data_IF_152280672051
#
_entry.id   IF_152280672051
#
_cell.length_a   1.000
_cell.length_b   1.000
_cell.length_c   1.000
_cell.angle_alpha   90.00
_cell.angle_beta   90.00
_cell.angle_gamma   90.00
#
_symmetry.space_group_name_H-M   'P 1'
#
loop_
_entity.id
_entity.type
_entity.pdbx_description
1 polymer ?
#
# COMPACT_ATOMS: atom_id res chain seq x y z
N UNK A 1 -21.82 3.93 1.17
CA UNK A 1 -20.90 2.45 1.33
C UNK A 1 -21.28 1.46 2.25
N UNK A 2 -21.49 0.55 1.83
CA UNK A 2 -21.75 -1.01 2.87
C UNK A 2 -20.85 -1.48 3.31
N UNK A 3 -20.75 -0.94 4.82
CA UNK A 3 -19.74 -1.44 5.92
C UNK A 3 -19.93 -2.73 6.15
N UNK A 4 -19.32 -3.69 7.06
CA UNK A 4 -19.38 -4.47 7.41
C UNK A 4 -20.49 -5.61 7.14
N UNK A 5 -20.14 -6.00 5.65
CA UNK A 5 -20.66 -7.19 4.80
C UNK A 5 -19.37 -7.97 4.71
N UNK A 6 -19.91 -9.51 4.82
CA UNK A 6 -18.62 -10.41 4.57
C UNK A 6 -18.97 -10.99 3.54
N UNK A 7 -18.42 -11.36 2.53
CA UNK A 7 -18.56 -12.30 1.05
C UNK A 7 -18.23 -13.26 1.58
N UNK A 8 -19.17 -14.42 1.32
CA UNK A 8 -19.08 -15.54 1.59
C UNK A 8 -18.69 -16.11 0.28
N UNK A 9 -19.14 -15.78 -0.84
CA UNK A 9 -19.18 -16.70 -1.95
C UNK A 9 -19.32 -15.64 -3.11
N UNK A 10 -18.64 -16.10 -4.22
CA UNK A 10 -18.90 -15.31 -5.86
C UNK A 10 -19.13 -16.49 -6.56
N UNK A 11 -20.14 -16.31 -7.10
CA UNK A 11 -20.93 -16.91 -8.61
C UNK A 11 -20.74 -16.01 -9.89
N UNK A 12 -21.05 -16.39 -10.87
CA UNK A 12 -20.59 -15.20 -12.06
C UNK A 12 -21.50 -13.99 -12.58
N UNK A 13 -22.75 -14.43 -11.44
CA UNK A 13 -23.88 -13.32 -11.27
C UNK A 13 -23.96 -12.60 -10.18
N UNK A 14 -23.81 -13.02 -9.31
CA UNK A 14 -24.22 -12.41 -8.10
C UNK A 14 -22.62 -13.13 -7.07
N UNK A 15 -22.54 -11.68 -5.84
CA UNK A 15 -21.77 -12.55 -5.18
C UNK A 15 -22.90 -12.16 -3.18
N UNK A 16 -22.55 -13.40 -2.78
CA UNK A 16 -23.33 -13.64 -1.60
C UNK A 16 -22.90 -13.11 -0.56
N UNK A 17 -23.26 -12.24 -0.12
CA UNK A 17 -22.91 -11.63 1.94
C UNK A 17 -23.61 -12.33 2.78
N UNK A 18 -22.94 -12.32 3.71
CA UNK A 18 -23.47 -13.30 5.15
C UNK A 18 -24.98 -12.11 5.37
N UNK A 19 -24.51 -10.86 5.31
CA UNK A 19 -26.22 -9.89 6.19
C UNK A 19 -27.00 -9.67 5.13
N UNK A 20 -26.80 -9.68 3.90
CA UNK A 20 -28.13 -9.36 2.45
C UNK A 20 -28.41 -10.44 2.09
N UNK A 21 -27.33 -11.40 2.23
CA UNK A 21 -27.82 -12.70 0.87
C UNK A 21 -26.82 -12.90 -0.64
N UNK A 22 -27.95 -12.85 -1.38
CA UNK A 22 -27.91 -12.77 -3.02
C UNK A 22 -27.58 -11.53 -3.26
N UNK A 23 -26.80 -10.85 -3.89
CA UNK A 23 -26.34 -9.57 -4.47
C UNK A 23 -25.88 -9.28 -5.93
N UNK A 24 -27.09 -9.51 -7.43
CA UNK A 24 -26.32 -9.61 -8.26
C UNK A 24 -25.38 -8.49 -8.87
N UNK A 25 -24.54 -8.79 -9.93
CA UNK A 25 -23.56 -7.69 -10.51
C UNK A 25 -23.56 -7.82 -11.33
N UNK A 26 -22.75 -6.80 -12.74
CA UNK A 26 -22.22 -6.69 -14.29
C UNK A 26 -21.00 -6.83 -14.17
N UNK A 27 -20.13 -6.09 -12.81
CA UNK A 27 -18.72 -5.99 -12.81
C UNK A 27 -18.47 -6.24 -11.71
N UNK A 28 -17.84 -7.52 -11.14
CA UNK A 28 -16.90 -7.27 -9.91
C UNK A 28 -15.53 -6.56 -9.68
N UNK A 29 -15.20 -5.80 -9.10
CA UNK A 29 -13.79 -4.93 -8.43
C UNK A 29 -13.22 -5.88 -7.34
N UNK A 30 -11.97 -6.87 -7.10
CA UNK A 30 -11.80 -7.56 -5.98
C UNK A 30 -10.78 -6.63 -5.78
N UNK A 31 -10.34 -5.87 -4.68
CA UNK A 31 -9.65 -5.31 -4.05
C UNK A 31 -8.56 -4.90 -2.71
N UNK A 32 -9.50 -6.34 -2.47
CA UNK A 32 -8.59 -6.38 -0.88
C UNK A 32 -8.13 -8.29 -0.52
N UNK A 33 -7.32 -8.28 -0.03
CA UNK A 33 -6.24 -9.44 0.09
C UNK A 33 -5.32 -9.69 -0.12
N UNK A 34 -3.90 -10.05 0.65
CA UNK A 34 -2.73 -10.40 -0.13
C UNK A 34 -2.63 -11.34 0.63
N UNK A 35 -1.83 -12.49 -0.35
CA UNK A 35 -1.70 -13.42 -0.07
C UNK A 35 -0.13 -13.86 -0.03
N UNK A 36 0.64 -14.85 0.99
CA UNK A 36 1.88 -15.14 0.60
C UNK A 36 2.17 -16.00 -0.61
N UNK A 37 3.22 -15.63 -1.18
CA UNK A 37 3.82 -16.90 -2.18
C UNK A 37 4.22 -18.05 -1.98
N UNK A 38 4.00 -19.19 -2.44
CA UNK A 38 4.00 -20.61 -2.44
C UNK A 38 5.63 -20.92 -2.27
N UNK A 39 6.36 -20.08 -2.63
CA UNK A 39 7.69 -20.19 -2.41
C UNK A 39 8.09 -19.67 -0.62
N UNK A 40 7.46 -19.24 0.21
CA UNK A 40 6.97 -19.18 1.44
C UNK A 40 6.85 -20.55 2.10
N UNK A 41 5.95 -20.89 1.38
CA UNK A 41 5.85 -22.56 2.44
C UNK A 41 6.94 -23.67 2.62
N UNK A 42 7.31 -23.48 1.23
CA UNK A 42 9.00 -24.50 1.15
C UNK A 42 10.06 -23.81 1.58
N UNK A 43 10.15 -22.53 2.40
CA UNK A 43 11.71 -22.37 3.20
C UNK A 43 11.43 -22.62 4.42
N UNK A 44 12.29 -23.27 5.43
CA UNK A 44 12.55 -23.91 6.30
C UNK A 44 13.07 -21.91 6.85
N UNK A 45 12.72 -21.38 7.82
CA UNK A 45 12.73 -20.10 8.13
C UNK A 45 11.28 -19.79 8.82
N UNK A 46 11.85 -19.25 10.03
CA UNK A 46 11.33 -18.36 11.19
C UNK A 46 9.88 -17.45 10.26
N UNK A 47 8.94 -18.18 10.82
CA UNK A 47 7.52 -17.50 10.48
C UNK A 47 6.71 -17.32 11.96
N UNK A 48 5.85 -16.41 11.34
CA UNK A 48 4.52 -15.97 12.39
C UNK A 48 3.74 -17.14 12.89
N UNK A 49 3.20 -17.52 13.99
CA UNK A 49 2.50 -18.20 14.41
C UNK A 49 1.15 -18.07 14.07
N UNK A 50 0.57 -16.79 13.98
CA UNK A 50 -0.44 -16.13 13.15
C UNK A 50 -0.43 -14.95 12.22
N UNK A 51 -1.70 -15.09 11.44
CA UNK A 51 -1.51 -13.59 10.36
C UNK A 51 -0.58 -14.55 9.35
N UNK A 52 -0.42 -13.31 8.91
CA UNK A 52 -0.05 -13.29 7.29
C UNK A 52 1.43 -14.26 7.14
N UNK A 53 1.35 -15.34 6.41
CA UNK A 53 2.92 -15.99 6.54
C UNK A 53 4.07 -14.91 5.87
N UNK A 54 4.95 -14.79 6.71
CA UNK A 54 6.07 -13.63 6.30
C UNK A 54 7.25 -14.15 6.68
N UNK A 55 8.73 -13.97 6.43
CA UNK A 55 9.75 -14.03 7.27
C UNK A 55 10.10 -13.05 7.78
N UNK A 56 10.24 -13.75 8.75
CA UNK A 56 10.56 -13.47 10.30
C UNK A 56 12.05 -12.80 10.67
N UNK A 57 12.71 -11.57 10.65
CA UNK A 57 13.91 -11.04 11.06
C UNK A 57 14.08 -10.47 12.56
N UNK A 58 15.37 -10.17 12.61
CA UNK A 58 15.01 -9.11 14.01
C UNK A 58 15.40 -7.42 13.55
N UNK A 59 15.72 -7.14 14.43
CA UNK A 59 15.13 -5.65 14.59
C UNK A 59 16.43 -4.35 13.37
N UNK A 60 17.28 -5.91 12.61
CA UNK A 60 18.57 -5.42 11.87
C UNK A 60 17.91 -5.35 10.10
N UNK A 61 17.15 -6.36 10.00
CA UNK A 61 16.08 -6.56 8.58
C UNK A 61 17.42 -7.34 7.98
N UNK A 62 17.98 -8.48 8.59
CA UNK A 62 18.78 -9.20 7.56
C UNK A 62 17.73 -10.27 7.22
N UNK A 63 15.74 -9.86 6.80
CA UNK A 63 14.77 -10.74 6.42
C UNK A 63 13.88 -9.44 6.23
N UNK A 64 12.74 -10.01 5.95
CA UNK A 64 11.68 -9.35 5.34
C UNK A 64 10.96 -8.46 6.54
N UNK A 65 10.54 -8.99 7.82
CA UNK A 65 9.63 -8.42 8.60
C UNK A 65 10.30 -8.63 10.11
N UNK A 66 10.26 -7.79 10.77
CA UNK A 66 10.54 -7.59 11.97
C UNK A 66 10.05 -8.26 13.19
N UNK A 67 10.16 -9.12 13.78
CA UNK A 67 9.45 -10.17 15.03
C UNK A 67 9.01 -9.23 16.38
N UNK A 68 8.06 -9.03 16.80
CA UNK A 68 7.54 -8.55 17.39
C UNK A 68 6.84 -7.15 16.94
N UNK A 69 7.26 -6.72 15.74
CA UNK A 69 7.00 -5.17 15.39
C UNK A 69 6.84 -5.02 13.82
N UNK A 70 5.52 -5.58 13.71
CA UNK A 70 5.37 -5.91 12.63
C UNK A 70 4.91 -5.09 11.74
N UNK A 71 5.19 -4.57 10.53
CA UNK A 71 4.56 -2.98 9.95
C UNK A 71 3.63 -3.26 8.46
N UNK A 72 2.75 -2.42 8.29
CA UNK A 72 1.83 -2.70 7.21
C UNK A 72 2.37 -2.87 6.08
N UNK A 73 2.02 -3.63 5.14
CA UNK A 73 2.35 -4.21 4.00
C UNK A 73 1.84 -3.02 2.81
N UNK A 74 2.73 -2.21 2.84
CA UNK A 74 2.55 -0.65 2.09
C UNK A 74 3.80 -0.56 1.21
N UNK A 75 3.79 0.05 0.32
CA UNK A 75 5.10 0.55 -0.49
C UNK A 75 6.07 1.49 -0.12
N UNK A 76 5.58 2.19 1.10
CA UNK A 76 6.76 3.37 1.88
C UNK A 76 7.44 2.52 2.87
N UNK A 77 7.03 1.52 2.96
CA UNK A 77 7.69 0.72 4.47
C UNK A 77 8.74 -0.90 3.41
N UNK A 78 8.13 -0.74 2.33
CA UNK A 78 9.21 -1.70 0.93
C UNK A 78 10.51 -0.51 0.81
N UNK A 79 10.26 0.37 0.46
CA UNK A 79 11.06 1.29 0.42
C UNK A 79 11.90 1.96 1.06
N UNK A 80 11.34 2.15 2.14
CA UNK A 80 12.79 2.38 3.63
C UNK A 80 13.28 1.28 4.02
N UNK A 81 12.76 0.39 4.19
CA UNK A 81 13.57 -0.96 4.56
C UNK A 81 14.59 -1.20 3.36
N UNK A 82 14.18 -0.93 2.16
CA UNK A 82 15.05 -1.61 0.90
C UNK A 82 16.11 -0.48 0.92
N UNK A 83 15.81 1.08 1.31
CA UNK A 83 17.01 2.29 1.33
C UNK A 83 18.44 1.91 2.72
N UNK A 84 17.62 1.31 4.06
CA UNK A 84 17.75 1.10 5.15
C UNK A 84 18.76 0.08 4.66
N UNK A 85 18.53 -1.33 4.10
CA UNK A 85 19.48 -2.12 3.73
C UNK A 85 20.51 -2.02 2.83
N UNK A 86 20.51 -1.11 1.86
CA UNK A 86 21.41 -0.48 0.75
C UNK A 86 22.84 0.11 1.39
N UNK A 87 22.36 1.15 2.74
CA UNK A 87 22.72 1.90 3.03
C UNK A 87 23.49 1.26 4.50
N UNK A 88 23.43 0.22 4.93
CA UNK A 88 24.06 -0.51 5.52
C UNK A 88 25.02 -1.36 4.75
N UNK A 89 24.46 -2.29 3.77
CA UNK A 89 25.17 -3.59 3.07
C UNK A 89 26.75 -2.05 2.26
N UNK A 90 26.19 -0.98 2.20
CA UNK A 90 27.29 -0.25 1.66
C UNK A 90 28.48 0.12 2.56
N UNK A 91 27.83 0.20 3.91
CA UNK A 91 29.29 0.36 4.92
C UNK A 91 30.46 -1.08 5.06
N UNK A 92 31.62 -0.35 5.59
CA UNK A 92 32.74 -0.88 5.12
C UNK A 92 32.95 -2.34 6.09
N UNK A 93 32.04 -2.15 7.18
CA UNK A 93 32.06 -2.91 8.24
C UNK A 93 31.08 -4.42 7.79
N UNK A 94 30.68 -4.44 6.69
CA UNK A 94 29.79 -6.06 6.39
C UNK A 94 28.75 -5.87 7.31
N UNK A 95 28.04 -4.90 8.36
CA UNK A 95 27.18 -5.83 9.33
C UNK A 95 26.16 -4.42 9.57
N UNK A 96 24.64 -4.61 9.71
CA UNK A 96 23.98 -3.59 10.06
C UNK A 96 24.36 -2.73 11.72
N UNK A 97 24.51 -1.31 11.60
CA UNK A 97 25.22 -0.57 12.64
C UNK A 97 24.45 -0.21 13.41
N UNK A 98 22.87 -0.03 13.23
CA UNK A 98 21.69 0.71 13.70
C UNK A 98 20.59 0.06 13.50
N UNK A 99 19.85 -0.16 14.26
CA UNK A 99 18.31 -1.10 13.94
C UNK A 99 16.97 0.27 13.30
N UNK A 100 16.59 -0.71 12.64
CA UNK A 100 15.40 0.09 11.62
C UNK A 100 14.40 0.81 12.36
N UNK A 101 13.95 1.82 12.09
CA UNK A 101 13.10 2.49 12.53
C UNK A 101 12.21 3.29 11.34
N UNK A 102 11.02 2.95 11.12
CA UNK A 102 9.99 3.06 10.06
C UNK A 102 9.72 4.85 10.57
N UNK A 103 9.62 5.36 9.31
CA UNK A 103 8.91 6.87 9.83
C UNK A 103 7.95 6.42 8.68
N UNK A 104 6.66 7.13 9.67
CA UNK A 104 5.46 7.27 9.09
C UNK A 104 5.13 8.52 8.72
N UNK A 105 4.95 8.83 7.23
CA UNK A 105 4.87 10.11 6.59
C UNK A 105 3.47 10.63 6.21
N UNK A 106 2.73 9.16 6.98
CA UNK A 106 1.19 9.29 6.95
C UNK A 106 0.60 9.06 5.72
N UNK A 107 -0.68 8.22 5.82
CA UNK A 107 -1.30 7.94 4.53
C UNK A 107 -1.94 8.79 3.80
N UNK A 108 -2.16 9.21 2.66
CA UNK A 108 -3.12 9.97 1.92
C UNK A 108 -4.12 9.19 0.82
N UNK A 109 -5.32 9.60 0.76
CA UNK A 109 -6.45 8.61 -0.08
C UNK A 109 -7.29 9.89 -0.45
N UNK A 110 -7.34 9.66 -1.99
CA UNK A 110 -8.51 10.25 -3.02
C UNK A 110 -9.57 9.29 -2.74
N UNK A 111 -10.71 10.51 -2.56
CA UNK A 111 -12.51 9.61 -2.28
C UNK A 111 -13.12 9.95 -3.39
N UNK A 112 -12.56 10.66 -4.53
CA UNK A 112 -13.03 10.96 -5.59
C UNK A 112 -13.86 12.90 -6.14
N UNK A 113 -14.32 12.96 -6.91
CA UNK A 113 -14.74 14.24 -6.74
C UNK A 113 -14.19 15.14 -6.42
N UNK A 114 -12.67 15.33 -6.62
CA UNK A 114 -11.68 16.40 -6.12
C UNK A 114 -11.56 16.15 -4.31
N UNK A 115 -12.40 15.33 -3.63
CA UNK A 115 -11.95 15.33 -3.02
C UNK A 115 -10.57 14.20 -1.99
N UNK A 116 -10.67 14.50 -1.06
CA UNK A 116 -8.91 13.67 -0.36
C UNK A 116 -9.03 13.93 0.98
N UNK A 117 -8.13 13.03 1.83
CA UNK A 117 -8.07 12.86 2.84
C UNK A 117 -6.39 12.50 3.83
N UNK A 118 -6.00 13.14 4.38
CA UNK A 118 -4.85 13.35 4.82
C UNK A 118 -4.36 12.89 6.41
N UNK A 119 -4.87 12.25 6.59
CA UNK A 119 -4.18 12.50 8.69
C UNK A 119 -2.84 12.59 8.83
N UNK A 120 -2.49 13.63 8.34
CA UNK A 120 -1.02 14.17 8.96
C UNK A 120 -0.78 15.02 10.43
N UNK A 121 0.03 15.87 10.60
CA UNK A 121 0.39 16.79 11.96
C UNK A 121 -1.10 17.53 12.24
N UNK A 122 -1.84 17.50 11.18
CA UNK A 122 -3.21 18.26 11.14
C UNK A 122 -4.14 17.67 9.67
N UNK A 123 -5.31 16.97 10.10
CA UNK A 123 -6.36 16.63 9.22
C UNK A 123 -6.64 17.90 8.36
N UNK A 124 -5.94 17.13 6.75
CA UNK A 124 -6.16 18.50 5.88
C UNK A 124 -7.59 17.48 5.14
N UNK A 125 -8.50 17.74 4.25
CA UNK A 125 -9.88 17.28 3.61
C UNK A 125 -9.78 18.06 2.35
N UNK A 126 -10.94 17.44 1.86
CA UNK A 126 -11.36 18.42 0.26
C UNK A 126 -10.82 18.14 -0.65
N UNK A 127 -10.48 19.39 -1.68
CA UNK A 127 -9.92 20.28 -2.37
C UNK A 127 -8.37 20.41 -2.16
N UNK A 128 -8.02 20.56 -1.00
CA UNK A 128 -6.74 20.81 -0.50
C UNK A 128 -6.29 19.43 -0.58
N UNK A 129 -6.71 18.65 0.22
CA UNK A 129 -5.93 17.20 0.57
C UNK A 129 -5.60 16.37 -1.14
N UNK A 130 -7.44 16.81 -1.87
CA UNK A 130 -6.94 15.99 -3.28
C UNK A 130 -5.37 17.15 -3.97
N UNK A 131 -5.50 18.48 -3.60
CA UNK A 131 -3.85 19.10 -4.67
C UNK A 131 -2.78 18.46 -3.89
N UNK A 132 -2.62 18.35 -2.79
CA UNK A 132 -1.73 17.33 -1.80
C UNK A 132 -1.32 16.46 -2.64
N UNK A 133 -2.69 15.42 -2.63
CA UNK A 133 -2.19 14.19 -3.37
C UNK A 133 -1.72 13.87 -4.47
N UNK A 134 -2.48 14.85 -5.77
CA UNK A 134 -1.75 14.95 -6.85
C UNK A 134 -0.25 15.81 -6.75
N UNK A 135 0.02 16.72 -5.95
CA UNK A 135 1.10 17.15 -6.01
C UNK A 135 2.73 15.79 -5.46
N UNK A 136 2.25 14.83 -4.46
CA UNK A 136 2.67 13.89 -3.86
C UNK A 136 2.86 12.72 -4.97
N UNK A 137 2.01 12.67 -5.43
CA UNK A 137 1.90 11.41 -6.70
C UNK A 137 2.76 11.90 -7.61
N UNK A 138 2.80 12.81 -7.84
CA UNK A 138 4.09 13.28 -9.21
C UNK A 138 5.42 13.42 -8.90
N UNK A 139 5.24 13.60 -7.12
CA UNK A 139 6.45 13.56 -6.61
C UNK A 139 7.23 11.91 -6.19
N UNK A 140 6.52 11.09 -6.44
CA UNK A 140 6.78 10.01 -6.14
C UNK A 140 7.09 9.33 -7.57
N UNK A 141 6.57 9.97 -8.79
CA UNK A 141 7.38 9.39 -10.15
C UNK A 141 8.46 9.78 -10.31
N UNK A 142 10.02 8.52 -9.67
CA UNK A 142 11.00 8.65 -9.98
C UNK A 142 11.50 9.66 -11.25
N UNK A 143 10.93 9.75 -12.38
CA UNK A 143 11.49 10.11 -13.33
C UNK A 143 10.64 11.45 -14.15
N UNK A 144 11.32 12.67 -14.44
CA UNK A 144 10.66 13.96 -15.36
C UNK A 144 9.86 13.48 -16.36
N UNK A 145 10.14 12.25 -17.38
CA UNK A 145 9.55 11.88 -18.20
C UNK A 145 7.75 11.36 -18.21
N UNK A 146 7.88 10.75 -16.88
CA UNK A 146 6.91 10.05 -16.30
C UNK A 146 5.91 10.91 -15.53
N UNK A 147 7.23 12.06 -14.72
CA UNK A 147 5.79 13.12 -14.14
C UNK A 147 5.04 14.55 -15.71
N UNK A 148 5.89 14.53 -16.27
CA UNK A 148 5.58 14.97 -17.51
C UNK A 148 3.91 14.76 -18.30
N UNK A 149 4.20 13.07 -18.53
CA UNK A 149 3.42 12.41 -19.14
C UNK A 149 2.06 12.22 -18.25
N UNK A 150 2.52 12.26 -17.00
CA UNK A 150 1.06 12.38 -16.17
C UNK A 150 0.06 13.42 -16.04
N UNK A 151 1.56 14.31 -15.91
CA UNK A 151 0.44 16.13 -16.21
C UNK A 151 -0.17 16.14 -17.63
N UNK A 152 0.32 15.79 -18.46
CA UNK A 152 -0.55 15.75 -19.84
C UNK A 152 -1.62 14.88 -19.59
N UNK A 153 -1.43 13.85 -19.39
CA UNK A 153 -2.81 13.17 -19.32
C UNK A 153 -3.67 13.48 -18.48
N UNK A 154 -3.61 14.47 -17.23
CA UNK A 154 -4.53 15.35 -16.19
C UNK A 154 -5.27 16.30 -16.84
N UNK A 155 -4.48 16.88 -18.18
CA UNK A 155 -4.97 17.95 -18.67
C UNK A 155 -6.08 17.69 -19.53
N UNK A 156 -5.35 16.41 -20.51
CA UNK A 156 -6.74 16.14 -21.48
C UNK A 156 -7.77 15.47 -20.89
N UNK A 157 -7.73 15.01 -19.47
CA UNK A 157 -9.25 14.54 -19.00
C UNK A 157 -9.83 15.54 -18.56
N UNK A 158 -9.03 16.55 -17.89
CA UNK A 158 -9.67 18.01 -17.52
C UNK A 158 -10.24 18.57 -18.67
N UNK A 159 -9.99 18.77 -19.58
CA UNK A 159 -10.21 19.47 -21.17
C UNK A 159 -11.08 18.65 -21.70
N UNK A 160 -11.18 17.20 -22.01
CA UNK A 160 -12.12 16.24 -22.58
C UNK A 160 -13.17 15.87 -22.22
N UNK A 161 -13.25 16.30 -20.02
CA UNK A 161 -14.66 16.25 -19.85
C UNK A 161 -14.90 14.82 -19.01
N UNK A 162 -13.85 13.88 -19.18
CA UNK A 162 -13.90 12.58 -18.76
C UNK A 162 -13.66 12.34 -17.18
N UNK A 163 -14.74 12.59 -16.43
CA UNK A 163 -14.36 12.56 -15.02
C UNK A 163 -15.28 11.16 -14.79
#
# INVERSE_FOLDING_TARGET
MKTSSHIERVEADAIFTKEDGRLPYGLLLWATGNKASSLLDRLDVRKPEKGLPRILTDKYLHAADIEGQSLPTLAEVALQKGEYLTRELNKAEGHPTTPFQFDNKGMMAYLGNHDGWWPGKRIITGESAWLAWRSGSLQWCRTWRRRAMISISWLFVWLNGEI
#
